data_IF_439568021143
#
_entry.id   IF_439568021143
#
_cell.length_a   1.000
_cell.length_b   1.000
_cell.length_c   1.000
_cell.angle_alpha   90.00
_cell.angle_beta   90.00
_cell.angle_gamma   90.00
#
_symmetry.space_group_name_H-M   'P 1'
#
loop_
_entity.id
_entity.type
_entity.pdbx_description
1 polymer ?
#
# COMPACT_ATOMS: atom_id res chain seq x y z
N UNK A 1 -12.43 -11.24 5.64
CA UNK A 1 -12.15 -11.20 4.24
C UNK A 1 -11.58 -10.47 4.16
N UNK A 2 -11.45 -9.90 3.86
CA UNK A 2 -10.66 -9.25 3.23
C UNK A 2 -10.50 -9.63 1.93
N UNK A 3 -9.73 -9.81 1.37
CA UNK A 3 -9.18 -9.80 0.09
C UNK A 3 -10.59 -10.45 -0.97
N UNK A 4 -11.27 -10.82 0.34
CA UNK A 4 -12.70 -11.28 -0.41
C UNK A 4 -13.85 -11.01 -0.93
N UNK A 5 -13.76 -9.83 -0.56
CA UNK A 5 -14.89 -8.53 -0.25
C UNK A 5 -14.73 -8.16 -2.00
N UNK A 6 -13.74 -7.90 -2.72
CA UNK A 6 -14.06 -8.13 -3.86
C UNK A 6 -13.30 -9.23 -5.05
N UNK A 7 -14.02 -9.61 -5.99
CA UNK A 7 -13.82 -10.42 -7.05
C UNK A 7 -12.82 -9.86 -8.07
N UNK A 8 -11.07 -10.07 -8.54
CA UNK A 8 -10.57 -10.12 -9.30
C UNK A 8 -12.06 -10.15 -10.36
N UNK A 9 -12.39 -10.57 -10.77
CA UNK A 9 -13.81 -10.70 -12.22
C UNK A 9 -14.11 -9.98 -12.19
N UNK A 10 -14.52 -8.48 -11.45
CA UNK A 10 -15.07 -7.68 -11.76
C UNK A 10 -14.21 -6.28 -11.95
N UNK A 11 -12.86 -6.78 -12.25
CA UNK A 11 -12.47 -5.30 -12.36
C UNK A 11 -11.71 -5.28 -13.92
N UNK A 12 -11.38 -4.12 -14.45
CA UNK A 12 -10.19 -4.35 -15.81
C UNK A 12 -9.39 -5.00 -15.96
N UNK A 13 -8.59 -5.56 -17.17
CA UNK A 13 -7.79 -6.19 -17.34
C UNK A 13 -6.14 -6.02 -16.15
N UNK A 14 -6.42 -4.45 -16.84
CA UNK A 14 -5.47 -3.44 -16.30
C UNK A 14 -5.11 -3.72 -14.70
N UNK A 15 -6.73 -3.64 -14.52
CA UNK A 15 -6.77 -3.02 -12.42
C UNK A 15 -6.63 -5.05 -12.49
N UNK A 16 -6.67 -5.68 -12.66
CA UNK A 16 -6.48 -7.24 -12.85
C UNK A 16 -4.98 -7.51 -12.48
N UNK A 17 -4.54 -6.95 -13.61
CA UNK A 17 -2.73 -7.12 -13.76
C UNK A 17 -2.01 -6.37 -12.03
N UNK A 18 -3.09 -5.19 -11.23
CA UNK A 18 -2.04 -4.36 -10.82
C UNK A 18 -2.61 -5.34 -9.46
N UNK A 19 -3.57 -5.59 -9.69
CA UNK A 19 -4.17 -5.81 -7.67
C UNK A 19 -3.18 -7.73 -7.81
N UNK A 20 -2.95 -8.01 -8.85
CA UNK A 20 -1.86 -9.24 -8.59
C UNK A 20 -0.04 -9.16 -8.30
N UNK A 21 0.21 -7.58 -8.95
CA UNK A 21 1.41 -7.19 -8.67
C UNK A 21 1.42 -6.80 -6.97
N UNK A 22 0.47 -6.10 -6.60
CA UNK A 22 -0.02 -5.61 -5.09
C UNK A 22 0.14 -6.60 -4.19
N UNK A 23 -0.10 -7.92 -4.62
CA UNK A 23 0.06 -8.81 -3.96
C UNK A 23 1.40 -10.05 -4.11
N UNK A 24 2.22 -9.22 -4.74
CA UNK A 24 3.81 -10.12 -5.42
C UNK A 24 4.42 -9.21 -5.11
N UNK A 25 5.12 -8.12 -4.11
CA UNK A 25 5.70 -7.51 -4.19
C UNK A 25 7.25 -8.03 -3.79
N UNK A 26 8.24 -7.55 -3.39
CA UNK A 26 9.66 -8.66 -2.84
C UNK A 26 9.75 -8.85 -1.87
N UNK A 27 8.71 -7.95 -0.87
CA UNK A 27 9.03 -8.29 0.30
C UNK A 27 7.15 -8.12 1.07
N UNK A 28 7.46 -8.72 2.10
CA UNK A 28 6.23 -9.11 2.29
C UNK A 28 5.19 -7.97 3.30
N UNK A 29 6.29 -6.69 3.85
CA UNK A 29 5.35 -5.65 4.37
C UNK A 29 4.64 -5.19 2.92
N UNK A 30 5.43 -4.91 1.84
CA UNK A 30 4.78 -4.06 0.78
C UNK A 30 3.52 -5.17 0.19
N UNK A 31 3.86 -6.17 0.29
CA UNK A 31 2.64 -7.40 -0.38
C UNK A 31 1.25 -6.75 0.40
N UNK A 32 1.40 -6.77 1.82
CA UNK A 32 0.18 -5.99 2.92
C UNK A 32 -0.21 -4.81 2.67
N UNK A 33 0.63 -3.96 2.59
CA UNK A 33 0.29 -2.71 1.99
C UNK A 33 -0.38 -2.40 0.99
N UNK A 34 0.49 -3.14 0.06
CA UNK A 34 -0.37 -2.87 -1.68
C UNK A 34 -1.57 -3.34 -2.00
N UNK A 35 -1.54 -4.89 -1.40
CA UNK A 35 -2.49 -5.85 -1.08
C UNK A 35 -3.87 -5.14 -0.63
N UNK A 36 -3.69 -4.16 0.53
CA UNK A 36 -4.97 -4.29 1.34
C UNK A 36 -5.32 -2.84 0.73
N UNK A 37 -4.11 -2.17 0.19
CA UNK A 37 -5.20 -0.72 -0.58
C UNK A 37 -6.15 -1.74 -1.82
N UNK A 38 -5.24 -2.17 -2.70
CA UNK A 38 -6.05 -2.81 -3.74
C UNK A 38 -7.34 -3.17 -3.67
N UNK A 39 -7.28 -3.87 -2.61
CA UNK A 39 -8.35 -4.52 -2.58
C UNK A 39 -9.66 -3.94 -1.98
N UNK A 40 -9.09 -2.65 -1.59
CA UNK A 40 -9.90 -1.32 -1.06
C UNK A 40 -10.58 -0.93 -2.03
N UNK A 41 -9.47 -0.03 -2.57
CA UNK A 41 -9.62 0.94 -3.42
C UNK A 41 -9.26 1.10 -4.77
N UNK A 42 -9.10 -0.04 -5.43
CA UNK A 42 -8.60 -0.39 -6.52
C UNK A 42 -9.69 0.28 -7.48
N UNK A 43 -10.36 -0.37 -7.84
CA UNK A 43 -11.63 -0.33 -8.62
C UNK A 43 -12.01 0.70 -8.27
N UNK A 44 -12.28 1.64 -7.47
CA UNK A 44 -12.27 2.90 -7.48
C UNK A 44 -11.36 4.51 -8.17
N UNK A 45 -10.66 4.06 -8.35
CA UNK A 45 -9.38 4.76 -9.01
C UNK A 45 -9.84 5.28 -10.09
N UNK A 46 -9.31 6.24 -10.44
CA UNK A 46 -9.34 7.25 -11.56
C UNK A 46 -8.23 6.57 -12.66
N UNK A 47 -8.17 6.89 -13.96
CA UNK A 47 -7.32 6.35 -14.90
C UNK A 47 -5.96 7.32 -14.62
N UNK A 48 -5.98 8.80 -14.10
CA UNK A 48 -4.90 9.47 -13.47
C UNK A 48 -4.11 8.23 -12.31
N UNK A 49 -5.39 8.44 -11.40
CA UNK A 49 -4.66 7.94 -10.21
C UNK A 49 -4.41 6.56 -10.33
N UNK A 50 -4.87 5.80 -11.67
CA UNK A 50 -4.34 4.69 -11.87
C UNK A 50 -2.56 4.72 -12.21
N UNK A 51 -2.72 5.73 -13.10
CA UNK A 51 -1.16 5.89 -13.90
C UNK A 51 -0.41 6.50 -11.94
N UNK A 52 -0.62 7.10 -11.79
CA UNK A 52 0.43 7.31 -10.33
C UNK A 52 0.53 6.21 -9.63
N UNK A 53 -0.62 5.43 -9.49
CA UNK A 53 -0.22 4.28 -8.25
C UNK A 53 1.10 3.29 -9.46
N UNK A 54 0.49 3.14 -10.59
CA UNK A 54 1.63 2.54 -11.28
C UNK A 54 3.37 2.90 -11.44
N UNK A 55 3.12 4.17 -11.08
CA UNK A 55 4.77 4.42 -11.06
C UNK A 55 4.83 4.54 -9.60
N UNK A 56 4.13 4.68 -8.59
CA UNK A 56 4.12 4.41 -7.20
C UNK A 56 5.10 2.87 -7.05
N UNK A 57 4.16 2.06 -8.10
CA UNK A 57 4.67 0.49 -7.67
C UNK A 57 5.90 0.39 -7.95
N UNK A 58 6.09 1.27 -9.27
CA UNK A 58 7.78 0.86 -9.73
C UNK A 58 8.70 1.05 -8.96
N UNK A 59 8.56 1.79 -7.84
CA UNK A 59 9.66 2.19 -6.67
C UNK A 59 10.44 0.77 -5.95
N UNK A 60 11.39 0.86 -5.63
CA UNK A 60 12.25 -0.30 -5.09
C UNK A 60 10.79 -0.53 -3.70
N UNK A 61 11.10 -2.01 -2.85
CA UNK A 61 10.06 -2.10 -1.97
C UNK A 61 11.02 -1.69 -1.26
N UNK A 62 11.95 -1.74 -0.72
CA UNK A 62 12.71 -1.33 0.02
C UNK A 62 13.01 0.21 0.47
N UNK A 63 12.91 0.41 -0.69
CA UNK A 63 12.62 2.07 -0.43
C UNK A 63 11.09 2.80 0.12
N UNK A 64 10.17 2.08 -0.78
CA UNK A 64 8.54 2.08 -0.29
C UNK A 64 9.20 1.76 1.16
N UNK A 65 9.09 0.84 1.66
CA UNK A 65 9.30 0.73 3.11
C UNK A 65 9.60 1.79 4.11
N UNK A 66 10.64 2.12 3.34
CA UNK A 66 11.76 3.38 4.71
C UNK A 66 10.71 4.32 4.23
N UNK A 67 10.24 4.82 2.98
CA UNK A 67 9.55 6.48 3.11
C UNK A 67 7.90 5.81 3.56
N UNK A 68 6.94 4.35 3.90
CA UNK A 68 5.91 4.28 4.74
C UNK A 68 6.09 3.95 5.89
N UNK A 69 7.45 3.71 6.49
CA UNK A 69 7.23 3.94 7.84
C UNK A 69 8.16 4.73 8.78
N UNK A 70 8.09 6.07 7.77
CA UNK A 70 9.36 7.00 8.04
C UNK A 70 10.41 7.24 8.35
N UNK A 71 11.32 5.97 7.98
CA UNK A 71 12.38 5.49 8.25
C UNK A 71 13.69 6.24 7.16
N UNK A 72 12.87 7.28 6.05
CA UNK A 72 13.70 8.06 5.08
C UNK A 72 12.50 9.09 4.94
N UNK A 73 12.64 10.10 4.43
CA UNK A 73 12.16 11.44 4.32
C UNK A 73 11.37 11.14 2.73
N UNK A 74 10.24 11.26 2.69
CA UNK A 74 9.54 11.10 1.55
C UNK A 74 9.33 11.96 0.57
N UNK A 75 10.13 11.41 -0.61
CA UNK A 75 10.71 12.42 -1.96
C UNK A 75 9.36 13.66 -1.94
N UNK A 76 9.83 14.52 -2.08
CA UNK A 76 8.81 15.43 -2.71
C UNK A 76 7.66 15.06 -3.83
N UNK A 77 8.17 14.37 -5.09
CA UNK A 77 7.53 13.94 -6.22
C UNK A 77 6.55 12.80 -5.64
N UNK A 78 6.43 12.38 -4.04
CA UNK A 78 5.84 11.02 -3.98
C UNK A 78 4.62 11.42 -2.89
N UNK A 79 5.16 13.00 -2.82
CA UNK A 79 4.39 13.58 -1.44
C UNK A 79 2.71 14.45 -2.15
N UNK A 80 1.61 13.14 -2.01
CA UNK A 80 0.70 13.23 -3.00
C UNK A 80 -0.07 12.44 -2.29
N UNK A 81 -1.84 13.01 -2.52
CA UNK A 81 -2.64 12.38 -1.41
C UNK A 81 -2.76 10.96 -1.58
N UNK A 82 -2.68 10.53 -3.12
CA UNK A 82 -2.83 9.02 -2.87
C UNK A 82 -1.69 7.86 -2.40
N UNK A 83 -0.22 8.70 -2.41
CA UNK A 83 1.07 7.83 -1.40
C UNK A 83 0.17 8.08 -0.09
N UNK A 84 -0.33 8.91 0.82
CA UNK A 84 -0.82 9.41 1.77
C UNK A 84 -1.65 8.09 2.36
N UNK A 85 -2.66 7.86 1.15
CA UNK A 85 -3.61 7.31 1.47
C UNK A 85 -3.02 5.34 1.15
N UNK A 86 -2.32 5.56 0.34
CA UNK A 86 -1.56 4.49 0.40
C UNK A 86 -0.82 4.00 1.85
N UNK A 87 -0.01 5.04 2.14
CA UNK A 87 0.65 4.44 3.64
C UNK A 87 -0.50 4.28 4.30
N UNK A 88 -1.47 4.88 4.81
CA UNK A 88 -2.38 4.49 5.76
C UNK A 88 -2.74 2.88 6.16
N UNK A 89 -1.95 2.11 5.10
CA UNK A 89 -2.88 0.93 4.91
C UNK A 89 -1.70 0.29 5.77
N UNK A 90 -1.03 1.17 6.63
CA UNK A 90 0.31 -0.01 6.48
C UNK A 90 0.08 -0.69 8.28
N UNK A 91 0.17 -2.09 8.21
CA UNK A 91 -0.32 -3.19 8.66
C UNK A 91 0.50 -2.85 10.36
N UNK A 92 -0.58 -3.22 11.23
CA UNK A 92 0.15 -2.93 12.73
C UNK A 92 0.74 -4.00 13.36
N UNK A 93 1.64 -4.48 12.24
CA UNK A 93 2.26 -6.10 12.98
C UNK A 93 3.51 -6.19 13.13
N UNK A 94 4.13 -4.71 13.23
CA UNK A 94 5.22 -4.57 14.18
C UNK A 94 4.96 -4.44 15.56
N UNK A 95 5.87 -5.71 16.11
CA UNK A 95 5.50 -6.01 17.39
C UNK A 95 6.11 -4.81 18.41
N UNK A 96 7.27 -3.84 17.65
CA UNK A 96 7.82 -2.99 18.68
C UNK A 96 6.45 -1.83 18.33
N UNK A 97 5.71 -1.66 17.00
CA UNK A 97 4.89 -0.49 17.39
C UNK A 97 3.66 -0.81 18.52
N UNK A 98 3.34 -1.53 17.86
CA UNK A 98 2.33 -2.40 18.59
C UNK A 98 2.11 -2.00 19.94
N UNK A 99 3.20 -2.36 20.58
CA UNK A 99 3.12 -2.06 21.99
C UNK A 99 3.58 -1.37 22.53
N UNK A 100 3.88 -0.25 21.78
CA UNK A 100 4.41 0.47 21.99
C UNK A 100 3.32 1.26 21.14
N UNK A 101 2.92 0.84 21.40
CA UNK A 101 2.82 1.64 20.35
C UNK A 101 1.62 1.99 21.21
N UNK A 102 1.12 1.44 21.62
CA UNK A 102 1.01 1.60 22.52
C UNK A 102 1.06 1.94 23.03
N UNK A 103 1.14 1.65 23.33
CA UNK A 103 1.56 2.56 23.05
C UNK A 103 1.47 2.44 23.69
N UNK A 104 1.77 2.35 23.26
CA UNK A 104 2.04 3.19 23.60
C UNK A 104 1.37 3.73 23.83
N UNK A 105 1.37 3.42 24.04
CA UNK A 105 1.27 4.11 24.21
C UNK A 105 0.94 4.12 24.37
N UNK A 106 1.07 4.05 25.14
CA UNK A 106 0.60 4.15 25.84
C UNK A 106 1.03 4.10 26.05
N UNK A 107 1.42 2.91 26.13
CA UNK A 107 1.43 3.80 26.33
C UNK A 107 1.20 4.22 26.32
#
# INVERSE_FOLDING_TARGET
MTGLTRSSADLTPRRRRILYRCWHRGIREMDLVFGQFAEDELADLSEVELDEFESIMGEDDHDLHAWITGARELPENLRTPLFARIASYRPDFDPVTTESLKAKSEQ
#
